data_IF_470964002828
#
_entry.id   IF_470964002828
#
_cell.length_a   1.000
_cell.length_b   1.000
_cell.length_c   1.000
_cell.angle_alpha   90.00
_cell.angle_beta   90.00
_cell.angle_gamma   90.00
#
_symmetry.space_group_name_H-M   'P 1'
#
loop_
_entity.id
_entity.type
_entity.pdbx_description
1 polymer ?
#
# COMPACT_ATOMS: atom_id res chain seq x y z
N UNK A 1 -8.55 11.06 6.11
CA UNK A 1 -7.67 12.30 7.23
C UNK A 1 -7.83 10.97 8.49
N UNK A 2 -8.23 10.41 9.50
CA UNK A 2 -8.19 9.76 10.39
C UNK A 2 -7.35 8.12 9.99
N UNK A 3 -8.46 8.00 9.06
CA UNK A 3 -8.10 6.59 8.81
C UNK A 3 -6.43 6.64 8.02
N UNK A 4 -6.63 7.03 7.30
CA UNK A 4 -5.11 7.49 6.91
C UNK A 4 -4.09 7.37 7.55
N UNK A 5 -4.15 8.63 8.83
CA UNK A 5 -3.24 8.10 10.09
C UNK A 5 -3.12 7.06 11.23
N UNK A 6 -4.28 6.70 11.05
CA UNK A 6 -4.36 5.14 11.76
C UNK A 6 -3.55 4.14 10.89
N UNK A 7 -3.51 3.81 9.66
CA UNK A 7 -3.06 2.96 8.67
C UNK A 7 -1.40 3.49 8.76
N UNK A 8 -1.13 4.83 9.17
CA UNK A 8 0.28 5.23 9.20
C UNK A 8 0.90 4.45 10.57
N UNK A 9 0.34 4.94 11.26
CA UNK A 9 0.69 4.37 12.32
C UNK A 9 0.74 2.68 13.08
N UNK A 10 -0.22 2.25 12.54
CA UNK A 10 -0.35 0.69 12.58
C UNK A 10 0.15 -0.44 11.51
N UNK A 11 0.38 0.19 10.42
CA UNK A 11 0.33 -0.56 9.28
C UNK A 11 0.60 -0.01 7.68
N UNK A 12 1.86 0.30 7.47
CA UNK A 12 2.45 1.44 6.55
C UNK A 12 2.15 0.35 5.20
N UNK A 13 1.49 -1.03 4.71
CA UNK A 13 1.42 -1.51 3.58
C UNK A 13 -0.19 -1.08 3.48
N UNK A 14 -0.83 -1.09 4.58
CA UNK A 14 -2.44 -0.81 4.38
C UNK A 14 -2.90 0.95 3.98
N UNK A 15 -1.64 1.63 4.82
CA UNK A 15 -1.52 2.99 4.36
C UNK A 15 -0.98 3.35 2.88
N UNK A 16 -0.31 2.77 2.35
CA UNK A 16 0.01 2.67 0.77
C UNK A 16 -1.00 2.64 0.08
N UNK A 17 -1.48 1.45 0.41
CA UNK A 17 -2.83 0.87 -0.38
C UNK A 17 -3.47 1.84 -0.37
N UNK A 18 -4.41 2.22 0.96
CA UNK A 18 -5.17 3.26 1.11
C UNK A 18 -5.20 4.36 0.21
N UNK A 19 -4.26 4.98 0.32
CA UNK A 19 -3.55 6.36 -0.13
C UNK A 19 -3.91 6.45 -1.58
N UNK A 20 -3.39 5.25 -2.06
CA UNK A 20 -3.36 4.42 -3.62
C UNK A 20 -4.94 4.88 -4.28
N UNK A 21 -5.86 3.59 -3.34
CA UNK A 21 -7.08 3.96 -3.23
C UNK A 21 -7.47 5.45 -3.57
N UNK A 22 -7.43 6.45 -2.34
CA UNK A 22 -7.83 7.71 -2.79
C UNK A 22 -7.05 8.59 -3.53
N UNK A 23 -5.92 8.53 -4.56
CA UNK A 23 -5.83 8.83 -5.71
C UNK A 23 -6.34 8.69 -7.03
N UNK A 24 -6.82 7.48 -7.07
CA UNK A 24 -7.93 6.64 -8.05
C UNK A 24 -9.21 7.17 -7.72
N UNK A 25 -9.55 7.54 -6.52
CA UNK A 25 -11.23 8.62 -6.55
C UNK A 25 -10.88 9.62 -6.53
N UNK A 26 -10.22 10.42 -6.50
CA UNK A 26 -9.81 11.68 -6.68
C UNK A 26 -9.53 11.80 -8.66
N UNK A 27 -8.98 10.60 -9.27
CA UNK A 27 -8.93 10.57 -10.77
C UNK A 27 -10.16 10.40 -11.25
N UNK A 28 -11.39 9.43 -10.61
CA UNK A 28 -12.38 9.01 -10.84
C UNK A 28 -13.27 10.43 -11.20
N UNK A 29 -12.86 10.83 -9.68
CA UNK A 29 -13.74 12.44 -9.81
C UNK A 29 -13.20 13.56 -10.57
N UNK A 30 -12.33 13.55 -11.68
CA UNK A 30 -11.56 14.73 -12.26
C UNK A 30 -11.10 15.49 -11.91
N UNK A 31 -10.75 15.37 -10.49
CA UNK A 31 -9.99 16.38 -9.18
C UNK A 31 -10.98 17.32 -9.06
N UNK A 32 -12.46 16.99 -9.01
CA UNK A 32 -13.17 17.91 -8.59
C UNK A 32 -14.23 17.95 -7.21
N UNK A 33 -13.33 18.95 -6.13
CA UNK A 33 -13.45 19.16 -4.79
C UNK A 33 -14.85 18.47 -4.46
N UNK A 34 -16.12 19.41 -5.24
CA UNK A 34 -17.34 19.32 -5.24
C UNK A 34 -18.18 17.83 -5.51
N UNK A 35 -17.44 17.38 -6.25
CA UNK A 35 -18.11 15.78 -6.62
C UNK A 35 -17.29 14.74 -5.78
N UNK A 36 -15.92 14.78 -4.95
CA UNK A 36 -15.59 14.34 -4.06
C UNK A 36 -16.82 14.89 -2.47
N UNK A 37 -17.30 15.62 -2.56
CA UNK A 37 -17.71 16.43 -1.41
C UNK A 37 -18.72 15.39 -1.43
N UNK A 38 -19.39 15.57 -2.32
CA UNK A 38 -21.02 15.38 -2.82
C UNK A 38 -20.82 13.82 -2.75
N UNK A 39 -20.24 13.15 -3.58
CA UNK A 39 -19.75 11.35 -3.43
C UNK A 39 -19.37 10.21 -2.48
N UNK A 40 -18.52 10.80 -2.01
CA UNK A 40 -17.53 10.70 -1.36
C UNK A 40 -17.78 11.12 0.33
N UNK A 41 -17.59 12.19 0.61
CA UNK A 41 -17.69 12.94 2.05
C UNK A 41 -18.94 13.14 2.83
N UNK A 42 -19.81 13.14 2.49
CA UNK A 42 -21.01 13.17 2.79
C UNK A 42 -22.04 12.01 3.25
N UNK A 43 -21.38 10.61 2.86
CA UNK A 43 -21.39 9.19 3.47
C UNK A 43 -20.92 8.72 4.71
N UNK A 44 -20.51 9.70 4.97
CA UNK A 44 -19.56 9.45 6.16
C UNK A 44 -20.44 9.89 8.08
N UNK A 45 -21.39 11.14 7.69
CA UNK A 45 -22.57 11.60 7.96
C UNK A 45 -21.83 11.98 9.29
N UNK A 46 -20.58 13.34 8.82
CA UNK A 46 -20.00 14.06 9.70
C UNK A 46 -20.99 15.38 10.30
N UNK A 47 -20.41 15.46 11.26
CA UNK A 47 -20.52 17.19 12.06
C UNK A 47 -19.64 18.07 11.28
N UNK A 48 -20.57 19.18 10.86
CA UNK A 48 -19.96 20.51 10.08
C UNK A 48 -18.52 20.54 10.29
N UNK A 49 -17.68 20.97 11.13
CA UNK A 49 -16.38 20.72 11.40
C UNK A 49 -15.48 19.65 11.12
N UNK A 50 -15.90 18.25 11.12
CA UNK A 50 -15.07 17.33 10.95
C UNK A 50 -14.96 17.41 9.39
N UNK A 51 -16.82 17.56 8.64
CA UNK A 51 -17.06 17.48 7.37
C UNK A 51 -15.57 18.80 6.84
N UNK A 52 -15.80 20.26 7.35
CA UNK A 52 -14.57 20.73 6.48
C UNK A 52 -13.26 20.57 6.80
N UNK A 53 -12.96 19.96 7.39
CA UNK A 53 -11.48 19.12 7.65
C UNK A 53 -11.33 18.09 6.66
N UNK A 54 -12.43 17.41 6.58
CA UNK A 54 -12.02 16.53 5.64
C UNK A 54 -11.88 16.78 3.90
N UNK A 55 -12.78 17.72 3.50
CA UNK A 55 -12.88 18.59 2.76
C UNK A 55 -11.74 19.04 2.38
N UNK A 56 -10.99 19.86 3.85
CA UNK A 56 -9.52 20.65 3.36
C UNK A 56 -8.59 19.32 3.07
N UNK A 57 -8.60 18.14 3.56
CA UNK A 57 -7.59 17.50 3.39
C UNK A 57 -8.20 17.00 2.30
N UNK A 58 -8.72 16.55 1.54
CA UNK A 58 -9.09 16.30 0.14
C UNK A 58 -8.34 17.57 -0.90
N UNK A 59 -9.04 18.38 -0.50
CA UNK A 59 -8.54 19.22 -1.28
C UNK A 59 -6.81 19.56 -1.53
N UNK A 60 -5.77 19.40 -0.60
CA UNK A 60 -4.66 19.34 -0.11
C UNK A 60 -3.79 18.17 -0.73
N UNK A 61 -4.87 16.82 -1.65
CA UNK A 61 -4.25 16.36 -1.99
C UNK A 61 -4.50 16.07 -3.22
N UNK A 62 -5.47 16.87 -3.58
CA UNK A 62 -5.70 17.23 -5.18
C UNK A 62 -4.57 18.64 -5.44
N UNK A 63 -4.63 19.47 -4.54
CA UNK A 63 -3.54 20.39 -4.99
C UNK A 63 -2.38 19.74 -5.26
N UNK A 64 -1.59 18.84 -4.14
CA UNK A 64 -0.26 18.08 -4.54
C UNK A 64 -0.43 17.43 -5.41
N UNK A 65 -1.38 15.87 -5.88
CA UNK A 65 -1.21 15.48 -7.05
C UNK A 65 -1.37 16.52 -8.24
N UNK A 66 -1.87 17.74 -8.60
CA UNK A 66 -1.56 18.43 -9.22
C UNK A 66 -0.76 19.00 -10.16
N UNK A 67 0.41 19.67 -8.70
CA UNK A 67 1.80 20.48 -8.51
C UNK A 67 2.66 19.28 -9.07
N UNK A 68 2.70 18.00 -8.28
CA UNK A 68 3.36 16.09 -8.98
C UNK A 68 3.07 16.30 -10.22
N UNK A 69 2.00 16.64 -11.47
CA UNK A 69 2.10 16.43 -12.32
C UNK A 69 1.55 14.73 -12.63
N UNK A 70 0.52 14.19 -11.59
CA UNK A 70 -0.13 13.04 -11.36
C UNK A 70 -1.39 12.79 -11.96
N UNK A 71 -1.88 14.10 -12.60
CA UNK A 71 -3.02 13.98 -12.88
C UNK A 71 -3.48 12.22 -13.37
N UNK A 72 -3.12 11.37 -14.11
CA UNK A 72 -3.31 10.62 -15.35
C UNK A 72 -3.01 9.55 -15.05
N UNK A 73 -1.63 9.20 -14.36
CA UNK A 73 -1.61 8.05 -13.75
C UNK A 73 -0.24 8.15 -12.58
N UNK A 74 0.29 7.59 -11.74
CA UNK A 74 1.51 7.74 -10.81
C UNK A 74 0.78 7.75 -9.42
N UNK A 75 1.62 8.11 -8.31
CA UNK A 75 1.47 8.37 -6.84
C UNK A 75 2.24 9.72 -6.52
N UNK A 76 1.65 9.90 -5.46
CA UNK A 76 2.55 10.86 -4.59
C UNK A 76 3.55 10.84 -4.05
N UNK A 77 4.79 11.30 -4.38
CA UNK A 77 6.30 11.63 -4.02
C UNK A 77 6.41 10.83 -2.69
N UNK A 78 5.79 11.37 -1.86
CA UNK A 78 6.12 10.92 -0.49
C UNK A 78 5.09 9.01 -0.01
N UNK A 79 4.85 8.89 -0.69
CA UNK A 79 4.26 7.45 -1.00
C UNK A 79 5.12 6.40 -2.12
N UNK A 80 6.15 6.84 -2.61
CA UNK A 80 7.28 6.49 -3.26
C UNK A 80 8.22 6.49 -2.27
N UNK A 81 8.66 7.05 -1.47
CA UNK A 81 9.22 7.84 -1.05
C UNK A 81 9.07 6.21 0.24
N UNK A 82 7.92 5.83 1.31
CA UNK A 82 7.43 5.18 1.89
C UNK A 82 7.84 3.65 0.98
N UNK A 83 7.36 3.30 -0.13
CA UNK A 83 7.87 2.29 -1.21
C UNK A 83 9.29 2.20 -1.42
N UNK A 84 9.93 2.88 -0.97
CA UNK A 84 11.18 2.95 -1.51
C UNK A 84 11.90 2.19 0.17
N UNK A 85 11.15 2.82 1.30
CA UNK A 85 11.83 2.71 2.32
C UNK A 85 10.90 1.03 2.45
N UNK A 86 10.15 0.47 1.86
CA UNK A 86 9.21 -0.84 2.37
C UNK A 86 10.54 -1.57 1.87
N UNK A 87 10.64 -1.33 0.73
CA UNK A 87 11.82 -2.30 -0.54
C UNK A 87 13.08 -2.33 0.57
N UNK A 88 13.49 -1.31 0.69
CA UNK A 88 15.06 -1.36 1.52
C UNK A 88 15.33 -2.01 2.46
N UNK A 89 13.91 -1.98 3.41
CA UNK A 89 13.86 -3.07 4.95
C UNK A 89 13.96 -4.55 4.26
N UNK A 90 12.85 -4.56 3.22
CA UNK A 90 12.88 -5.66 2.64
C UNK A 90 13.87 -6.58 2.40
N UNK A 91 14.81 -6.23 1.66
CA UNK A 91 16.11 -6.52 0.79
C UNK A 91 17.31 -6.72 2.03
N UNK A 92 16.85 -5.80 3.43
CA UNK A 92 18.36 -5.75 4.19
C UNK A 92 17.86 -6.94 5.12
N UNK A 93 16.26 -7.61 5.46
CA UNK A 93 15.70 -8.58 6.14
C UNK A 93 16.17 -10.09 5.59
N UNK A 94 16.27 -9.55 3.95
CA UNK A 94 16.63 -11.37 3.15
C UNK A 94 18.13 -11.27 2.85
N UNK A 95 18.94 -10.32 2.94
CA UNK A 95 20.12 -9.85 2.43
C UNK A 95 21.48 -10.25 3.48
N UNK A 96 20.60 -8.97 4.37
CA UNK A 96 21.92 -8.12 5.68
C UNK A 96 21.61 -8.96 7.07
N UNK A 97 20.60 -8.92 7.03
CA UNK A 97 19.69 -9.68 8.39
C UNK A 97 19.59 -10.87 8.37
N UNK A 98 19.39 -11.87 7.18
CA UNK A 98 19.05 -13.21 6.42
C UNK A 98 18.17 -13.92 7.87
N UNK A 99 17.19 -13.04 7.91
CA UNK A 99 15.83 -13.13 8.82
C UNK A 99 15.22 -14.58 8.24
N UNK A 100 15.39 -15.54 9.25
CA UNK A 100 15.15 -16.51 8.65
C UNK A 100 13.14 -16.94 8.34
N UNK A 101 13.07 -16.59 9.47
CA UNK A 101 11.39 -16.33 9.18
C UNK A 101 10.82 -15.94 8.29
N UNK A 102 10.92 -14.49 8.03
CA UNK A 102 10.87 -14.06 6.69
C UNK A 102 11.20 -14.30 5.72
N UNK A 103 12.33 -14.98 5.58
CA UNK A 103 12.83 -15.62 4.23
C UNK A 103 11.82 -17.02 3.94
N UNK A 104 11.47 -17.74 4.96
CA UNK A 104 10.31 -18.42 4.89
C UNK A 104 8.78 -18.16 3.95
N UNK A 105 8.71 -17.39 4.67
CA UNK A 105 7.48 -16.39 4.46
C UNK A 105 7.24 -15.92 3.22
N UNK A 106 8.48 -15.23 2.46
CA UNK A 106 9.16 -14.99 1.29
C UNK A 106 8.92 -15.76 0.27
N UNK A 107 9.52 -17.10 0.53
CA UNK A 107 9.98 -18.27 -0.53
C UNK A 107 8.25 -19.02 -0.47
N UNK A 108 7.68 -18.62 0.04
CA UNK A 108 6.25 -18.66 0.15
C UNK A 108 5.02 -18.09 -1.04
N UNK A 109 5.32 -16.39 -0.65
CA UNK A 109 5.00 -15.61 -1.71
C UNK A 109 5.53 -15.75 -3.14
N UNK A 110 6.72 -16.09 -3.08
CA UNK A 110 7.51 -16.48 -4.64
C UNK A 110 6.54 -16.79 -6.05
N UNK A 111 5.95 -18.03 -5.61
CA UNK A 111 5.29 -18.45 -6.75
C UNK A 111 4.10 -17.57 -7.12
N UNK A 112 3.54 -17.05 -6.04
CA UNK A 112 2.24 -15.91 -6.71
C UNK A 112 2.49 -14.66 -7.20
N UNK A 113 3.59 -14.19 -6.69
CA UNK A 113 4.34 -13.08 -7.29
C UNK A 113 5.11 -13.13 -8.39
N UNK A 114 5.60 -14.35 -8.82
CA UNK A 114 6.50 -14.49 -10.37
C UNK A 114 4.91 -14.78 -11.17
N UNK A 115 3.36 -15.62 -10.58
CA UNK A 115 2.60 -16.04 -11.47
C UNK A 115 1.86 -14.22 -12.05
N UNK A 116 1.85 -13.43 -10.93
CA UNK A 116 1.77 -11.94 -10.74
C UNK A 116 2.95 -10.94 -12.28
N UNK A 117 4.35 -11.62 -11.80
CA UNK A 117 4.69 -11.21 -13.04
C UNK A 117 4.55 -11.55 -14.47
N UNK A 118 4.24 -12.74 -14.83
CA UNK A 118 4.29 -13.52 -15.77
C UNK A 118 3.20 -12.47 -16.67
N UNK A 119 2.06 -11.99 -15.94
CA UNK A 119 1.16 -11.33 -16.52
C UNK A 119 0.87 -10.03 -16.54
N UNK A 120 2.14 -9.57 -16.52
CA UNK A 120 2.38 -7.91 -16.59
C UNK A 120 3.14 -7.73 -17.80
N UNK A 121 3.27 -6.14 -18.08
CA UNK A 121 3.57 -5.85 -19.51
C UNK A 121 4.98 -5.86 -19.84
N UNK A 122 5.72 -6.91 -19.23
CA UNK A 122 6.99 -7.24 -19.28
C UNK A 122 8.41 -6.57 -18.67
N UNK A 123 7.62 -5.25 -18.11
CA UNK A 123 8.63 -4.44 -17.41
C UNK A 123 8.89 -5.11 -16.16
N UNK A 124 10.32 -5.41 -16.21
CA UNK A 124 11.44 -5.76 -14.78
C UNK A 124 10.57 -5.18 -13.96
N UNK A 125 9.88 -5.32 -12.62
CA UNK A 125 9.24 -5.20 -11.55
C UNK A 125 9.92 -5.61 -10.22
N UNK A 126 10.10 -4.67 -8.98
CA UNK A 126 10.94 -4.85 -7.91
C UNK A 126 9.67 -6.04 -7.39
N UNK A 127 10.05 -7.52 -6.55
CA UNK A 127 9.21 -8.27 -6.12
C UNK A 127 8.17 -7.55 -4.83
N UNK A 128 8.58 -6.41 -3.84
CA UNK A 128 7.53 -5.63 -3.55
C UNK A 128 6.18 -5.00 -4.18
N UNK A 129 6.72 -4.81 -5.56
CA UNK A 129 5.76 -3.16 -5.86
C UNK A 129 5.18 -4.36 -7.13
N UNK A 130 5.36 -5.54 -7.27
CA UNK A 130 4.61 -6.34 -7.79
C UNK A 130 3.74 -6.96 -6.96
N UNK A 131 4.24 -7.21 -5.39
CA UNK A 131 3.11 -7.80 -4.43
C UNK A 131 2.33 -6.26 -3.96
N UNK A 132 2.49 -5.27 -4.02
CA UNK A 132 1.57 -4.11 -3.56
C UNK A 132 0.75 -3.86 -4.95
N UNK A 133 1.16 -3.65 -5.97
CA UNK A 133 0.02 -3.53 -7.38
C UNK A 133 -0.80 -5.21 -7.41
N UNK A 134 -0.70 -5.98 -7.06
CA UNK A 134 -1.48 -7.19 -6.90
C UNK A 134 -2.57 -6.75 -5.97
N UNK A 135 -2.49 -6.64 -4.56
CA UNK A 135 -2.56 -6.49 -3.58
C UNK A 135 -4.10 -5.17 -4.18
N UNK A 136 -3.26 -4.62 -4.33
CA UNK A 136 -4.33 -3.25 -4.77
C UNK A 136 -4.80 -3.33 -6.11
N UNK A 137 -4.79 -4.60 -6.93
CA UNK A 137 -6.05 -4.98 -8.26
C UNK A 137 -6.67 -5.41 -7.47
N UNK A 138 -6.25 -6.65 -6.55
CA UNK A 138 -7.66 -7.08 -5.86
C UNK A 138 -8.65 -6.35 -4.97
N UNK A 139 -7.87 -5.77 -4.52
CA UNK A 139 -9.16 -4.19 -3.45
C UNK A 139 -9.99 -3.88 -4.46
N UNK A 140 -9.09 -3.20 -5.54
CA UNK A 140 -10.15 -2.56 -6.59
C UNK A 140 -11.01 -3.07 -7.08
N UNK A 141 -10.96 -4.73 -7.82
CA UNK A 141 -11.90 -5.86 -8.02
C UNK A 141 -13.23 -5.91 -6.75
N UNK A 142 -12.62 -5.86 -5.57
CA UNK A 142 -13.82 -5.97 -4.45
C UNK A 142 -14.79 -5.32 -4.53
N UNK A 143 -14.07 -3.92 -4.64
CA UNK A 143 -14.54 -2.47 -4.18
C UNK A 143 -16.03 -2.41 -5.17
N UNK A 144 -15.41 -3.02 -6.89
CA UNK A 144 -16.58 -3.05 -7.81
C UNK A 144 -17.28 -3.88 -7.93
N UNK A 145 -17.03 -4.66 -6.83
CA UNK A 145 -18.43 -6.32 -6.33
C UNK A 145 -18.08 -7.07 -7.31
N UNK A 146 -16.82 -7.49 -8.12
CA UNK A 146 -16.28 -8.22 -8.79
C UNK A 146 -15.79 -9.63 -8.38
N UNK A 147 -16.02 -10.43 -9.36
CA UNK A 147 -15.89 -11.45 -8.27
C UNK A 147 -14.31 -11.95 -8.72
N UNK A 148 -13.53 -12.35 -8.04
CA UNK A 148 -11.94 -13.08 -7.65
C UNK A 148 -11.76 -14.54 -7.90
N UNK A 149 -10.98 -15.25 -8.31
CA UNK A 149 -11.08 -16.17 -8.95
C UNK A 149 -10.38 -16.76 -7.67
N UNK A 150 -10.63 -18.34 -7.24
CA UNK A 150 -9.73 -18.74 -6.14
C UNK A 150 -8.73 -18.81 -6.37
N UNK A 151 -7.98 -19.30 -7.23
CA UNK A 151 -6.72 -19.21 -7.76
C UNK A 151 -6.14 -17.79 -7.19
N UNK A 152 -6.42 -16.80 -7.72
CA UNK A 152 -6.30 -15.28 -7.17
C UNK A 152 -6.10 -15.20 -5.74
N UNK A 153 -7.38 -16.13 -5.22
CA UNK A 153 -7.35 -15.31 -3.79
C UNK A 153 -6.38 -16.07 -2.93
N UNK A 154 -6.36 -17.10 -3.24
CA UNK A 154 -4.86 -17.55 -2.19
C UNK A 154 -3.73 -17.33 -3.10
N UNK A 155 -3.32 -16.73 -4.13
CA UNK A 155 -2.08 -15.96 -4.12
C UNK A 155 -2.18 -14.87 -3.76
N UNK A 156 -3.00 -14.03 -3.31
CA UNK A 156 -2.69 -12.49 -2.40
C UNK A 156 -3.08 -12.99 -0.69
N UNK A 157 -3.63 -14.08 -0.53
CA UNK A 157 -3.27 -14.59 0.86
C UNK A 157 -1.97 -14.66 1.25
N UNK A 158 -1.21 -15.67 0.29
CA UNK A 158 0.36 -15.38 0.54
C UNK A 158 1.03 -14.36 0.93
N UNK A 159 0.79 -13.72 -0.28
CA UNK A 159 1.02 -11.94 -0.52
C UNK A 159 0.86 -11.36 0.63
N UNK A 160 -0.51 -10.98 0.94
CA UNK A 160 -1.17 -10.35 2.65
C UNK A 160 -0.07 -10.87 3.79
N UNK A 161 0.42 -11.80 3.38
CA UNK A 161 0.75 -12.75 5.11
C UNK A 161 2.56 -12.14 4.68
N UNK A 162 3.50 -12.08 3.69
CA UNK A 162 4.20 -11.67 3.64
C UNK A 162 4.32 -10.29 3.65
N UNK A 163 3.48 -9.31 3.23
CA UNK A 163 3.32 -8.19 3.36
C UNK A 163 2.92 -7.43 4.58
N UNK A 164 2.07 -8.42 5.51
CA UNK A 164 1.91 -7.96 7.03
C UNK A 164 2.85 -8.20 7.59
N UNK A 165 4.07 -9.06 7.59
CA UNK A 165 4.75 -9.52 8.19
C UNK A 165 5.91 -8.72 8.39
N UNK A 166 6.13 -7.80 6.93
CA UNK A 166 7.22 -6.45 6.98
C UNK A 166 6.28 -5.11 7.10
N UNK A 167 5.44 -4.79 7.19
CA UNK A 167 4.88 -3.90 7.57
C UNK A 167 4.94 -3.81 9.50
N UNK A 168 4.77 -5.39 9.84
CA UNK A 168 5.24 -5.39 11.68
C UNK A 168 6.76 -4.87 11.53
N UNK A 169 7.86 -5.08 10.63
CA UNK A 169 9.13 -5.27 10.89
C UNK A 169 9.61 -3.58 10.62
N UNK A 170 8.64 -2.99 9.75
CA UNK A 170 8.48 -1.52 9.44
C UNK A 170 7.77 -0.93 10.56
N UNK A 171 7.34 -1.19 11.30
CA UNK A 171 6.52 -0.52 12.29
C UNK A 171 7.67 -0.62 13.73
N UNK A 172 8.51 -1.84 13.84
CA UNK A 172 9.83 -1.83 14.86
C UNK A 172 10.62 -1.26 14.20
N UNK A 173 10.89 -0.94 13.17
CA UNK A 173 12.24 0.11 12.50
C UNK A 173 12.03 1.32 12.70
N UNK A 174 10.63 1.92 12.74
CA UNK A 174 10.07 3.27 12.84
C UNK A 174 10.19 3.30 14.56
N UNK A 175 10.21 2.08 15.14
CA UNK A 175 10.31 2.78 17.01
C UNK A 175 11.55 2.48 17.71
N UNK A 176 12.38 2.11 16.61
CA UNK A 176 13.75 1.49 17.02
C UNK A 176 14.02 0.02 17.71
N UNK A 177 13.60 -0.74 17.73
CA UNK A 177 12.80 -1.37 18.34
C UNK A 177 12.96 -3.06 17.86
N UNK A 178 13.49 -2.54 16.11
CA UNK A 178 13.36 -4.05 15.57
C UNK A 178 14.93 -4.69 15.96
N UNK A 179 14.63 -5.55 16.57
CA UNK A 179 15.80 -6.64 16.57
C UNK A 179 15.82 -7.91 16.37
N UNK A 180 16.87 -8.47 15.86
CA UNK A 180 17.03 -9.77 15.39
C UNK A 180 17.93 -10.95 15.95
N UNK A 181 17.62 -12.07 16.58
CA UNK A 181 18.58 -13.19 16.75
C UNK A 181 20.31 -12.96 16.36
N UNK A 182 20.61 -12.91 17.19
CA UNK A 182 22.57 -12.76 17.13
C UNK A 182 22.97 -13.98 16.41
N UNK A 183 23.21 -14.37 14.99
CA UNK A 183 23.83 -15.39 14.85
C UNK A 183 24.63 -15.96 15.31
N UNK A 184 24.96 -16.80 15.96
CA UNK A 184 25.96 -17.46 16.50
C UNK A 184 27.06 -17.91 15.55
N UNK A 185 27.96 -17.21 15.93
CA UNK A 185 28.99 -17.56 15.56
C UNK A 185 29.27 -19.27 15.63
N UNK A 186 29.05 -20.18 15.18
CA UNK A 186 30.17 -21.25 15.29
C UNK A 186 31.30 -21.18 15.06
#
# INVERSE_FOLDING_TARGET
>A
MYIALKYKESNIVEYVLYMWHIEELIRSFNFEINEVRENVISKFNLNSEAETEMVRWYKGLIDKMTEEGIRDAGHLTELAEVMTEIQYLHHSLMTVYQEKSYQDIVAKAMPSIDALKSKSDGRQRIDIEVAMNGLFGVLLLKLKKRQVTEETQEAVKTISVMMATLAKHYNSMKQGTLSFPKVMEN
#
